data_IF_596914400365
#
_entry.id   IF_596914400365
#
_cell.length_a   1.000
_cell.length_b   1.000
_cell.length_c   1.000
_cell.angle_alpha   90.00
_cell.angle_beta   90.00
_cell.angle_gamma   90.00
#
_symmetry.space_group_name_H-M   'P 1'
#
loop_
_entity.id
_entity.type
_entity.pdbx_description
1 polymer ?
#
# COMPACT_ATOMS: atom_id res chain seq x y z
N UNK A 1 16.97 11.25 -11.60
CA UNK A 1 17.83 11.64 -11.27
C UNK A 1 19.48 11.06 -10.19
N UNK A 2 18.42 11.07 -9.12
CA UNK A 2 19.08 10.20 -8.13
C UNK A 2 19.83 8.80 -8.11
N UNK A 3 18.80 7.96 -8.94
CA UNK A 3 19.23 6.41 -9.12
C UNK A 3 20.60 6.63 -9.89
N UNK A 4 20.33 7.66 -10.61
CA UNK A 4 21.57 7.68 -11.69
C UNK A 4 23.20 8.29 -11.15
N UNK A 5 22.72 9.05 -10.08
CA UNK A 5 23.56 9.46 -9.66
C UNK A 5 24.17 9.01 -8.94
N UNK A 6 23.53 8.27 -8.13
CA UNK A 6 23.62 6.91 -7.34
C UNK A 6 24.65 5.23 -8.18
N UNK A 7 24.08 5.01 -8.96
CA UNK A 7 24.75 3.55 -10.06
C UNK A 7 26.04 4.38 -11.13
N UNK A 8 25.80 5.56 -11.23
CA UNK A 8 27.06 6.02 -12.17
C UNK A 8 28.11 7.33 -11.34
N UNK A 9 27.72 8.15 -10.52
CA UNK A 9 28.48 9.03 -10.16
C UNK A 9 29.24 8.72 -9.02
N UNK A 10 28.18 8.13 -7.96
CA UNK A 10 28.76 7.82 -6.65
C UNK A 10 30.15 7.06 -7.06
N UNK A 11 29.85 6.13 -7.75
CA UNK A 11 30.92 4.63 -7.69
C UNK A 11 32.50 5.36 -8.51
N UNK A 12 32.11 6.28 -9.68
CA UNK A 12 33.12 7.04 -9.98
C UNK A 12 33.70 8.18 -9.32
N UNK A 13 33.02 8.58 -8.40
CA UNK A 13 33.83 9.77 -7.48
C UNK A 13 34.56 8.70 -6.47
N UNK A 14 33.99 7.15 -6.01
CA UNK A 14 34.94 6.84 -4.84
C UNK A 14 35.82 6.24 -5.72
N UNK A 15 36.07 5.46 -7.24
CA UNK A 15 37.10 5.42 -7.77
C UNK A 15 38.29 6.48 -8.02
N UNK A 16 37.85 7.88 -8.54
CA UNK A 16 38.82 9.39 -8.49
C UNK A 16 39.69 9.38 -7.32
N UNK A 17 38.83 8.77 -5.85
CA UNK A 17 39.45 9.40 -4.56
C UNK A 17 40.06 7.72 -4.01
N UNK A 18 40.26 6.80 -4.72
CA UNK A 18 40.79 5.89 -4.41
C UNK A 18 40.50 5.18 -3.53
N UNK A 19 38.64 5.25 -2.94
CA UNK A 19 37.96 4.74 -1.86
C UNK A 19 37.20 3.59 -2.51
N UNK A 20 36.87 2.85 -1.94
CA UNK A 20 35.84 1.35 -2.50
C UNK A 20 34.00 2.22 -1.87
N UNK A 21 33.44 1.75 -2.59
CA UNK A 21 31.79 2.25 -2.60
C UNK A 21 31.53 2.20 -1.24
N UNK A 22 30.51 2.70 -0.96
CA UNK A 22 29.75 2.00 0.50
C UNK A 22 28.83 1.21 0.71
N UNK A 23 29.08 0.44 1.47
CA UNK A 23 28.49 -1.07 1.56
C UNK A 23 26.81 -0.70 1.90
N UNK A 24 25.97 -1.16 1.20
CA UNK A 24 24.91 -0.80 1.65
C UNK A 24 24.17 -2.36 2.03
N UNK A 25 23.97 -2.16 3.33
CA UNK A 25 23.01 -3.45 3.74
C UNK A 25 21.86 -3.96 3.28
N UNK A 26 21.69 -5.29 2.75
CA UNK A 26 20.40 -6.01 1.90
C UNK A 26 19.79 -6.64 2.57
N UNK A 27 18.34 -6.27 2.93
CA UNK A 27 17.61 -7.82 3.22
C UNK A 27 16.31 -8.30 2.82
N UNK A 28 16.13 -9.50 2.87
CA UNK A 28 15.32 -10.03 2.21
C UNK A 28 13.50 -9.66 2.76
N UNK A 29 12.82 -9.43 1.67
CA UNK A 29 11.35 -8.61 2.18
C UNK A 29 10.56 -9.45 1.15
N UNK A 30 9.36 -9.36 1.60
CA UNK A 30 8.49 -10.51 0.98
C UNK A 30 6.72 -8.72 0.18
N UNK A 31 6.80 -8.76 -1.05
CA UNK A 31 5.87 -7.50 -1.80
C UNK A 31 4.36 -7.56 -0.69
N UNK A 32 3.84 -6.38 -0.64
CA UNK A 32 2.58 -6.80 -0.12
C UNK A 32 1.41 -6.58 -1.45
N UNK A 33 2.07 -6.46 -2.28
CA UNK A 33 1.38 -6.83 -3.69
C UNK A 33 2.46 -7.04 -4.62
N UNK A 34 1.77 -7.50 -6.05
CA UNK A 34 2.31 -8.08 -7.31
C UNK A 34 3.51 -6.44 -7.60
N UNK A 35 4.07 -6.31 -7.61
CA UNK A 35 4.82 -5.08 -8.81
C UNK A 35 5.16 -5.47 -10.04
N UNK A 36 4.30 -4.78 -10.94
CA UNK A 36 4.72 -5.00 -12.44
C UNK A 36 6.16 -4.25 -12.77
N UNK A 37 7.41 -5.20 -13.41
CA UNK A 37 8.19 -4.66 -14.36
C UNK A 37 8.20 -4.52 -15.43
N UNK A 38 8.94 -3.96 -16.40
CA UNK A 38 9.12 -3.55 -17.46
C UNK A 38 10.26 -3.99 -18.34
N UNK A 39 9.98 -4.80 -19.26
CA UNK A 39 10.75 -5.93 -20.39
C UNK A 39 11.94 -5.11 -20.51
N UNK A 40 13.68 -5.00 -20.63
CA UNK A 40 14.62 -4.08 -21.37
C UNK A 40 15.03 -3.02 -20.47
N UNK A 41 14.45 -3.23 -19.43
CA UNK A 41 15.03 -1.95 -18.24
C UNK A 41 15.16 -2.18 -16.62
N UNK A 42 16.25 -2.29 -16.37
CA UNK A 42 16.44 -2.35 -14.60
C UNK A 42 15.60 -0.98 -14.18
N UNK A 43 14.54 -2.01 -13.40
CA UNK A 43 13.67 -0.54 -12.72
C UNK A 43 13.86 -0.95 -10.80
N UNK A 44 14.44 0.67 -9.90
CA UNK A 44 14.53 0.76 -8.89
C UNK A 44 13.42 1.07 -8.45
N UNK A 45 12.71 0.27 -7.27
CA UNK A 45 11.34 0.44 -7.10
C UNK A 45 11.23 0.59 -5.69
N UNK A 46 11.27 1.95 -5.07
CA UNK A 46 11.44 2.47 -3.41
C UNK A 46 9.81 1.60 -3.29
N UNK A 47 10.65 1.19 -1.78
CA UNK A 47 9.43 0.57 -0.83
C UNK A 47 9.46 1.16 0.97
N UNK A 48 8.62 1.21 1.52
CA UNK A 48 8.66 1.00 2.75
C UNK A 48 8.30 -0.30 3.34
N UNK A 49 9.27 -0.47 4.15
CA UNK A 49 9.23 -1.91 5.26
C UNK A 49 8.57 -1.80 6.14
N UNK A 50 8.06 -2.84 6.47
CA UNK A 50 7.52 -3.45 8.36
C UNK A 50 7.11 -4.71 8.26
N UNK A 51 8.08 -4.67 9.48
CA UNK A 51 8.08 -6.51 10.13
C UNK A 51 6.45 -6.79 10.79
N UNK A 52 6.19 -8.17 9.95
CA UNK A 52 4.88 -8.57 10.16
C UNK A 52 5.10 -10.14 10.47
N UNK A 53 5.00 -10.39 11.89
CA UNK A 53 5.40 -11.78 12.35
C UNK A 53 7.01 -11.97 12.18
N UNK A 54 7.42 -13.18 11.69
CA UNK A 54 8.67 -13.92 10.74
C UNK A 54 9.03 -12.27 9.77
N UNK A 55 8.18 -12.14 8.97
CA UNK A 55 8.31 -11.60 7.72
C UNK A 55 8.44 -10.48 7.99
N UNK A 56 9.28 -9.63 6.89
CA UNK A 56 9.67 -8.63 6.29
C UNK A 56 9.08 -8.24 5.08
N UNK A 57 8.03 -7.69 5.15
CA UNK A 57 7.21 -6.72 4.19
C UNK A 57 7.47 -5.70 3.44
N UNK A 58 7.21 -5.58 2.21
CA UNK A 58 7.57 -4.28 1.40
C UNK A 58 6.27 -3.60 0.57
N UNK A 59 6.06 -2.63 0.88
CA UNK A 59 4.83 -1.53 0.16
C UNK A 59 5.72 -1.03 -0.81
N UNK A 60 5.53 -0.72 -1.93
CA UNK A 60 5.75 -0.29 -3.03
C UNK A 60 5.18 0.98 -3.09
N UNK A 61 5.94 2.08 -3.24
CA UNK A 61 5.92 3.24 -2.95
C UNK A 61 5.31 3.49 -4.53
N UNK A 62 4.56 5.09 -4.52
CA UNK A 62 4.13 6.08 -5.93
C UNK A 62 5.46 5.92 -7.04
N UNK A 63 5.36 5.32 -8.06
CA UNK A 63 6.71 5.37 -9.11
C UNK A 63 6.11 7.00 -10.06
N UNK A 64 6.94 7.90 -10.35
CA UNK A 64 6.97 9.56 -11.41
C UNK A 64 7.76 10.02 -11.16
N UNK A 65 8.04 11.15 -11.56
CA UNK A 65 9.35 11.84 -11.04
C UNK A 65 9.02 13.39 -10.53
N UNK A 66 7.37 13.68 -10.56
CA UNK A 66 7.10 14.32 -9.43
C UNK A 66 6.88 13.80 -7.97
N UNK A 67 7.39 12.64 -7.44
CA UNK A 67 7.18 11.80 -6.29
C UNK A 67 8.29 11.79 -5.36
N UNK A 68 9.60 12.95 -5.08
CA UNK A 68 10.34 13.29 -4.30
C UNK A 68 10.26 13.03 -2.93
N UNK A 69 9.18 13.45 -2.26
CA UNK A 69 8.78 13.14 -0.95
C UNK A 69 8.94 11.42 -0.65
N UNK A 70 8.92 10.48 -1.79
CA UNK A 70 8.42 8.97 -1.80
C UNK A 70 10.08 7.97 -1.62
N UNK A 71 10.99 9.44 -1.76
CA UNK A 71 12.15 8.77 -1.39
C UNK A 71 12.50 9.15 -0.12
N UNK A 72 12.35 10.07 0.45
CA UNK A 72 12.60 10.33 1.55
C UNK A 72 11.33 9.55 2.53
N UNK A 73 10.26 9.07 2.83
CA UNK A 73 9.66 7.88 2.83
C UNK A 73 10.11 6.50 2.50
N UNK A 74 10.78 6.12 1.87
CA UNK A 74 11.72 4.72 1.51
C UNK A 74 12.12 4.58 2.68
N UNK A 75 12.40 2.99 2.75
CA UNK A 75 13.10 2.20 3.54
C UNK A 75 13.69 1.41 3.22
N UNK A 76 13.74 1.28 1.38
CA UNK A 76 14.82 0.42 0.50
C UNK A 76 14.57 0.87 -0.48
N UNK A 77 15.10 -0.40 -1.59
CA UNK A 77 14.96 -0.12 -2.93
C UNK A 77 14.95 -1.86 -3.35
N UNK A 78 14.27 -2.11 -4.50
CA UNK A 78 14.14 -3.39 -4.49
C UNK A 78 14.63 -3.47 -6.23
N UNK A 79 15.31 -4.05 -6.49
CA UNK A 79 15.71 -3.88 -8.43
C UNK A 79 14.91 -4.72 -8.85
N UNK A 80 14.24 -4.46 -10.06
CA UNK A 80 13.92 -5.56 -10.69
C UNK A 80 14.53 -5.34 -12.15
N UNK A 81 15.39 -6.62 -12.16
CA UNK A 81 16.40 -7.05 -13.33
C UNK A 81 15.34 -6.78 -14.97
N UNK A 82 16.19 -6.31 -16.35
CA UNK A 82 15.44 -5.87 -17.15
C UNK A 82 15.08 -7.35 -17.39
N UNK A 83 15.05 -8.70 -17.42
CA UNK A 83 14.24 -9.58 -18.17
C UNK A 83 13.62 -9.84 -17.42
N UNK A 84 12.74 -9.38 -16.24
CA UNK A 84 11.57 -9.61 -15.21
C UNK A 84 10.33 -8.61 -15.27
N UNK A 85 9.49 -9.46 -16.38
CA UNK A 85 8.23 -8.89 -16.31
C UNK A 85 7.62 -7.99 -14.64
N UNK A 86 7.95 -8.67 -13.19
CA UNK A 86 8.20 -8.13 -12.24
C UNK A 86 8.24 -9.38 -11.22
N UNK A 87 7.30 -8.75 -10.01
CA UNK A 87 7.50 -9.70 -8.53
C UNK A 87 6.28 -9.75 -8.03
N UNK A 88 6.26 -11.37 -7.88
CA UNK A 88 4.63 -11.74 -7.54
C UNK A 88 4.76 -11.33 -6.03
N UNK A 89 3.45 -11.71 -5.02
CA UNK A 89 3.40 -11.01 -3.54
C UNK A 89 4.57 -12.25 -2.78
N UNK A 90 4.06 -13.37 -3.76
CA UNK A 90 4.91 -14.69 -2.74
C UNK A 90 6.33 -15.00 -3.32
N UNK A 91 6.59 -13.89 -3.89
CA UNK A 91 8.30 -14.06 -3.90
C UNK A 91 9.02 -13.35 -2.80
N UNK A 92 10.11 -13.78 -2.54
CA UNK A 92 11.31 -13.21 -1.54
C UNK A 92 12.73 -12.98 -2.58
N UNK A 93 12.52 -11.42 -2.21
CA UNK A 93 13.46 -10.39 -3.18
C UNK A 93 14.47 -9.58 -2.05
N UNK A 94 15.49 -9.77 -3.08
CA UNK A 94 16.50 -8.39 -2.26
C UNK A 94 16.27 -6.97 -1.74
N UNK A 95 15.93 -6.32 -1.01
CA UNK A 95 15.75 -5.10 -0.91
C UNK A 95 17.06 -4.49 -0.17
N UNK A 96 17.73 -3.49 -0.66
CA UNK A 96 18.97 -2.75 -0.63
C UNK A 96 18.24 -1.53 0.50
N UNK A 97 18.69 -1.11 1.62
CA UNK A 97 18.28 -0.83 2.61
C UNK A 97 18.89 0.82 2.55
N UNK A 98 18.00 1.84 3.00
CA UNK A 98 18.05 3.27 2.80
C UNK A 98 17.92 3.69 4.27
N UNK A 99 17.44 3.30 4.94
CA UNK A 99 17.41 3.80 6.46
C UNK A 99 17.86 2.85 7.64
N UNK A 100 17.62 2.93 8.52
CA UNK A 100 17.86 1.98 9.95
C UNK A 100 16.88 1.01 10.17
N UNK A 101 17.43 -0.26 10.40
CA UNK A 101 16.64 -1.50 10.67
C UNK A 101 15.61 -1.31 11.72
N UNK A 102 15.55 -0.36 12.62
CA UNK A 102 14.63 -0.14 13.32
C UNK A 102 13.22 1.03 12.86
N UNK A 103 13.12 1.12 12.00
CA UNK A 103 12.57 2.07 11.22
C UNK A 103 11.61 1.09 10.58
N UNK A 104 11.95 -0.65 10.43
CA UNK A 104 11.41 -1.21 9.52
C UNK A 104 10.38 -1.60 10.61
N UNK A 105 10.83 -2.24 12.45
CA UNK A 105 10.03 -2.50 13.32
C UNK A 105 9.08 -1.96 13.64
N UNK A 106 8.97 -0.62 13.63
CA UNK A 106 8.14 0.66 14.32
C UNK A 106 7.32 1.02 12.96
N UNK A 107 7.51 0.59 11.79
CA UNK A 107 6.28 0.72 10.76
C UNK A 107 5.29 -0.25 10.78
N UNK A 108 3.35 0.31 11.38
CA UNK A 108 2.49 -0.36 10.85
C UNK A 108 2.20 -0.90 9.73
N UNK A 109 1.67 -2.01 9.33
CA UNK A 109 1.50 -2.16 7.77
C UNK A 109 0.00 -2.85 7.48
N UNK A 110 -0.49 -1.78 6.49
CA UNK A 110 -2.02 -1.85 6.30
C UNK A 110 -2.29 -2.55 5.22
N UNK A 111 -2.98 -3.15 4.86
CA UNK A 111 -3.09 -3.94 2.94
C UNK A 111 -4.42 -3.84 3.18
N UNK A 112 -5.30 -3.51 2.24
CA UNK A 112 -6.43 -3.92 1.75
C UNK A 112 -7.37 -2.85 1.00
N UNK A 113 -8.71 -2.67 1.34
CA UNK A 113 -9.94 -1.53 0.68
C UNK A 113 -9.04 -0.27 1.37
N UNK A 114 -8.97 0.92 0.67
CA UNK A 114 -8.57 2.18 0.94
C UNK A 114 -9.86 3.00 1.50
N UNK A 115 -9.02 3.59 2.43
CA UNK A 115 -10.41 4.55 3.11
C UNK A 115 -9.04 5.84 3.25
N UNK A 116 -10.46 7.32 3.67
CA UNK A 116 -9.34 8.42 3.89
C UNK A 116 -8.96 8.17 5.48
N UNK A 117 -9.78 7.71 5.94
CA UNK A 117 -9.52 7.58 7.84
C UNK A 117 -8.34 6.97 7.92
N UNK A 118 -7.90 6.49 6.97
CA UNK A 118 -6.61 5.09 7.10
C UNK A 118 -5.37 6.34 6.99
N UNK A 119 -5.68 7.48 6.22
CA UNK A 119 -4.52 8.44 6.30
C UNK A 119 -4.89 9.11 7.48
N UNK A 120 -5.92 9.62 7.76
CA UNK A 120 -5.95 10.38 9.06
C UNK A 120 -5.25 9.56 10.20
N UNK A 121 -5.65 8.07 10.18
CA UNK A 121 -4.82 7.46 11.26
C UNK A 121 -3.08 7.60 11.26
N UNK A 122 -3.06 7.70 9.97
CA UNK A 122 -1.34 7.29 9.93
C UNK A 122 -0.68 9.18 10.12
N UNK A 123 -1.45 9.88 9.99
CA UNK A 123 -1.43 11.38 10.27
C UNK A 123 -1.35 11.82 12.20
N UNK A 124 -2.74 10.71 12.43
CA UNK A 124 -2.88 10.79 14.32
C UNK A 124 -1.60 10.28 15.38
N UNK A 125 -1.16 8.69 14.39
CA UNK A 125 -0.07 8.26 15.02
C UNK A 125 1.14 8.79 14.93
N UNK A 126 1.79 9.33 13.89
CA UNK A 126 2.88 10.45 13.65
C UNK A 126 2.76 11.51 14.53
N UNK A 127 2.21 11.95 14.73
CA UNK A 127 1.72 13.23 16.27
C UNK A 127 1.61 12.83 17.32
N UNK A 128 0.74 11.72 17.72
CA UNK A 128 1.34 11.19 18.92
C UNK A 128 2.82 10.27 19.02
N UNK A 129 3.31 9.92 18.46
CA UNK A 129 4.67 9.32 18.08
C UNK A 129 5.92 9.52 17.40
N UNK A 130 6.73 10.24 17.00
CA UNK A 130 7.31 10.27 15.85
C UNK A 130 8.17 8.69 15.33
N UNK A 131 7.95 8.07 16.47
CA UNK A 131 8.54 6.75 16.28
C UNK A 131 8.17 6.01 15.48
N UNK A 132 6.43 5.62 15.24
CA UNK A 132 6.01 4.65 14.65
C UNK A 132 5.35 5.75 13.12
N UNK A 133 4.89 4.84 12.48
CA UNK A 133 4.86 4.67 11.12
C UNK A 133 4.15 4.06 10.22
N UNK A 134 2.64 4.17 9.43
CA UNK A 134 1.84 3.27 8.75
C UNK A 134 2.59 3.79 7.33
N UNK A 135 2.55 2.46 7.02
CA UNK A 135 2.48 1.95 5.79
C UNK A 135 1.46 1.26 4.96
N UNK A 136 0.53 2.02 3.89
CA UNK A 136 -0.66 1.13 3.26
C UNK A 136 -0.44 0.67 2.02
N UNK A 137 -1.25 -0.28 1.49
CA UNK A 137 -1.24 -0.71 0.44
C UNK A 137 -2.73 -1.31 0.11
N UNK A 138 -2.75 -0.62 -1.07
CA UNK A 138 -4.16 -0.76 -1.67
C UNK A 138 -4.46 -1.61 -3.01
N UNK A 139 -4.73 -2.85 -2.59
CA UNK A 139 -5.14 -3.93 -3.21
C UNK A 139 -6.95 -4.42 -3.04
N UNK A 140 -7.83 -3.62 -2.43
CA UNK A 140 -8.87 -4.27 -1.85
C UNK A 140 -9.33 -5.20 -1.32
N UNK A 141 -10.75 -5.13 -0.49
CA UNK A 141 -11.16 -5.59 0.22
C UNK A 141 -10.36 -7.57 0.71
N UNK A 142 -10.72 -7.91 -0.72
CA UNK A 142 -10.42 -9.33 -0.79
C UNK A 142 -8.59 -9.76 -0.65
N UNK A 143 -7.54 -8.99 -1.56
CA UNK A 143 -6.58 -8.89 -1.24
C UNK A 143 -6.13 -8.48 0.06
N UNK A 144 -6.76 -8.01 0.77
CA UNK A 144 -6.43 -7.37 2.37
C UNK A 144 -6.78 -8.54 3.16
N UNK A 145 -8.08 -9.58 3.31
CA UNK A 145 -7.50 -10.61 4.02
C UNK A 145 -6.91 -12.05 3.16
N UNK A 146 -6.96 -11.82 1.84
CA UNK A 146 -5.30 -12.90 1.77
C UNK A 146 -4.09 -12.38 2.38
N UNK A 147 -4.04 -11.07 2.28
CA UNK A 147 -2.40 -10.46 3.13
C UNK A 147 -2.74 -10.51 4.37
N UNK A 148 -3.93 -10.56 5.54
CA UNK A 148 -3.47 -11.15 6.76
C UNK A 148 -3.43 -12.50 6.93
N UNK A 149 -4.46 -14.00 5.82
CA UNK A 149 -3.79 -14.89 5.79
C UNK A 149 -2.18 -15.07 5.48
N UNK A 150 -1.70 -14.56 5.10
CA UNK A 150 -0.56 -14.85 4.26
C UNK A 150 0.62 -14.46 5.33
N UNK A 151 0.11 -13.08 6.20
CA UNK A 151 0.98 -12.61 7.53
C UNK A 151 1.47 -11.52 6.49
N UNK A 152 1.66 -10.75 5.68
CA UNK A 152 2.22 -10.01 5.00
C UNK A 152 1.20 -8.39 5.24
N UNK A 153 0.54 -8.04 6.36
CA UNK A 153 -0.16 -7.01 7.21
C UNK A 153 0.00 -7.32 8.52
N UNK A 154 -0.35 -6.05 9.41
CA UNK A 154 -0.75 -5.69 10.95
C UNK A 154 -2.53 -5.89 10.97
N UNK A 155 -2.91 -5.15 9.45
CA UNK A 155 -4.75 -5.41 9.61
C UNK A 155 -4.61 -4.90 8.30
N UNK A 156 -5.97 -5.43 7.88
CA UNK A 156 -6.50 -4.90 6.74
C UNK A 156 -8.07 -4.15 6.50
N UNK A 157 -8.19 -3.00 5.70
CA UNK A 157 -9.16 -3.05 5.32
C UNK A 157 -10.22 -3.56 4.69
N UNK A 158 -11.45 -3.65 5.23
CA UNK A 158 -12.60 -4.03 4.10
C UNK A 158 -13.86 -3.78 4.13
N UNK A 159 -14.91 -4.25 3.51
CA UNK A 159 -15.74 -3.77 3.25
C UNK A 159 -16.92 -4.82 2.47
N UNK A 160 -16.85 -6.06 2.62
CA UNK A 160 -17.00 -7.40 2.21
C UNK A 160 -18.67 -7.48 2.52
N UNK A 161 -19.75 -6.79 1.61
CA UNK A 161 -21.54 -6.91 2.25
C UNK A 161 -21.43 -8.54 1.50
N UNK A 162 -21.98 -9.35 2.51
CA UNK A 162 -22.75 -10.73 2.78
C UNK A 162 -24.46 -10.38 2.00
N UNK A 163 -24.81 -10.52 0.56
CA UNK A 163 -26.21 -10.12 0.07
C UNK A 163 -26.94 -10.68 0.93
N UNK A 164 -26.98 -11.83 1.79
CA UNK A 164 -27.83 -13.02 2.28
C UNK A 164 -28.38 -12.25 3.55
N UNK A 165 -27.39 -11.81 4.44
CA UNK A 165 -27.65 -11.39 5.47
C UNK A 165 -27.45 -10.08 5.66
N UNK A 166 -27.05 -9.60 4.78
CA UNK A 166 -26.78 -7.95 5.03
C UNK A 166 -25.68 -7.36 6.07
N UNK A 167 -24.83 -8.75 6.28
CA UNK A 167 -23.88 -8.43 7.49
C UNK A 167 -22.59 -7.89 6.52
N UNK A 168 -21.78 -7.39 6.97
CA UNK A 168 -20.38 -7.15 6.29
C UNK A 168 -19.01 -8.08 7.04
N UNK A 169 -18.31 -8.63 6.17
CA UNK A 169 -17.33 -8.97 6.34
C UNK A 169 -17.56 -10.23 7.04
N UNK A 170 -18.01 -10.50 7.80
CA UNK A 170 -18.03 -11.50 8.90
C UNK A 170 -18.27 -13.17 8.21
N UNK A 171 -19.00 -13.22 6.90
CA UNK A 171 -19.49 -14.74 6.38
C UNK A 171 -17.72 -14.94 5.80
N UNK A 172 -17.17 -13.73 5.15
CA UNK A 172 -15.81 -13.73 4.47
C UNK A 172 -14.61 -14.57 5.47
N UNK A 173 -14.73 -13.65 6.81
CA UNK A 173 -13.86 -14.08 7.75
C UNK A 173 -13.56 -15.20 7.63
N UNK A 174 -14.75 -15.94 8.15
CA UNK A 174 -14.94 -17.19 8.39
C UNK A 174 -14.44 -18.71 7.67
N UNK A 175 -14.99 -18.55 6.19
CA UNK A 175 -14.74 -18.63 4.83
C UNK A 175 -13.64 -19.03 4.35
N UNK A 176 -12.42 -17.49 4.31
CA UNK A 176 -10.99 -17.19 4.31
C UNK A 176 -10.28 -17.34 5.21
N UNK A 177 -10.20 -16.99 6.24
CA UNK A 177 -9.45 -17.04 7.61
C UNK A 177 -10.22 -17.99 8.91
N UNK A 178 -10.25 -19.18 8.63
CA UNK A 178 -10.75 -20.15 9.31
C UNK A 178 -10.31 -20.70 10.39
N UNK A 179 -8.72 -20.48 10.56
CA UNK A 179 -7.53 -21.15 10.99
C UNK A 179 -7.00 -19.46 11.77
N UNK A 180 -6.98 -18.39 11.08
CA UNK A 180 -5.92 -17.25 11.68
C UNK A 180 -6.99 -16.53 12.93
N UNK A 181 -6.65 -16.29 14.03
CA UNK A 181 -6.94 -15.31 14.70
C UNK A 181 -6.90 -13.82 14.22
N UNK A 182 -8.21 -13.39 14.27
CA UNK A 182 -8.70 -12.16 13.68
C UNK A 182 -9.70 -11.31 14.71
N UNK A 183 -9.53 -10.40 14.50
CA UNK A 183 -10.14 -8.93 15.58
C UNK A 183 -10.62 -8.14 14.73
N UNK A 184 -12.47 -8.40 14.64
CA UNK A 184 -12.95 -7.36 13.31
C UNK A 184 -13.37 -6.37 14.06
N UNK A 185 -12.76 -4.70 13.56
CA UNK A 185 -12.94 -3.83 14.21
C UNK A 185 -14.00 -2.61 13.27
N UNK A 186 -14.74 -1.90 13.71
CA UNK A 186 -15.51 -1.41 12.81
C UNK A 186 -14.44 0.04 13.11
N UNK A 187 -13.80 0.61 11.93
CA UNK A 187 -13.57 2.03 11.48
C UNK A 187 -14.12 2.77 11.89
N UNK A 188 -15.22 2.91 10.53
CA UNK A 188 -16.16 3.95 10.16
C UNK A 188 -17.78 3.74 9.77
N UNK A 189 -18.43 4.24 10.30
CA UNK A 189 -19.99 4.35 9.48
C UNK A 189 -19.99 5.55 8.47
N UNK A 190 -20.67 5.59 7.68
CA UNK A 190 -20.61 6.30 6.40
C UNK A 190 -22.06 6.21 5.59
N UNK A 191 -22.64 7.71 5.40
CA UNK A 191 -23.71 8.50 5.14
C UNK A 191 -23.40 8.48 3.64
N UNK A 192 -24.18 7.77 2.36
CA UNK A 192 -23.80 8.35 1.16
C UNK A 192 -25.19 8.84 0.55
N UNK A 193 -24.73 9.93 -0.09
CA UNK A 193 -26.15 10.71 -0.45
C UNK A 193 -25.80 11.15 -1.97
N UNK A 194 -26.62 11.30 -2.68
CA UNK A 194 -26.32 12.07 -4.15
C UNK A 194 -25.81 13.08 -4.53
N UNK A 195 -24.46 13.29 -5.53
CA UNK A 195 -24.21 14.49 -5.60
C UNK A 195 -25.40 15.07 -7.05
N UNK A 196 -25.44 16.45 -6.54
CA UNK A 196 -27.42 17.04 -7.19
C UNK A 196 -26.43 18.98 -7.26
N UNK A 197 -26.79 19.25 -8.38
CA UNK A 197 -26.64 21.08 -8.50
C UNK A 197 -26.75 21.65 -7.26
N UNK A 198 -25.94 22.72 -7.07
CA UNK A 198 -26.54 23.28 -6.00
C UNK A 198 -28.00 24.17 -6.03
N UNK A 199 -28.61 23.48 -4.79
CA UNK A 199 -30.00 24.33 -4.91
C UNK A 199 -30.81 22.83 -5.11
N UNK A 200 -30.60 21.95 -5.63
CA UNK A 200 -30.83 20.95 -6.05
C UNK A 200 -32.57 21.09 -6.79
N UNK A 201 -32.09 21.52 -7.65
CA UNK A 201 -33.12 21.85 -9.34
C UNK A 201 -33.66 21.00 -9.40
N UNK A 202 -33.48 19.29 -9.32
CA UNK A 202 -34.01 18.69 -9.81
C UNK A 202 -34.90 17.93 -8.61
N UNK A 203 -34.66 18.42 -7.72
CA UNK A 203 -35.24 17.88 -6.41
C UNK A 203 -35.36 16.19 -6.61
N UNK A 204 -34.04 15.98 -6.48
CA UNK A 204 -34.09 14.75 -6.43
C UNK A 204 -33.67 14.42 -4.82
N UNK A 205 -34.44 13.53 -3.79
CA UNK A 205 -34.33 13.05 -2.54
C UNK A 205 -34.29 11.67 -2.11
N UNK A 206 -34.64 10.99 -3.32
CA UNK A 206 -34.44 9.19 -3.23
C UNK A 206 -33.71 8.41 -4.27
N UNK A 207 -32.89 7.48 -4.05
CA UNK A 207 -32.86 7.08 -4.94
C UNK A 207 -33.41 6.79 -6.26
N UNK A 208 -34.82 6.65 -5.57
CA UNK A 208 -35.69 6.18 -6.53
C UNK A 208 -35.90 7.20 -7.91
N UNK A 209 -35.55 8.26 -7.25
CA UNK A 209 -35.97 9.62 -8.30
C UNK A 209 -34.50 9.36 -9.30
N UNK A 210 -33.51 8.88 -9.25
CA UNK A 210 -32.97 8.24 -10.52
C UNK A 210 -33.41 7.54 -11.52
N UNK A 211 -34.74 6.78 -11.02
CA UNK A 211 -35.58 6.04 -12.49
C UNK A 211 -36.29 7.16 -13.13
N UNK A 212 -36.23 8.29 -12.98
CA UNK A 212 -36.88 9.68 -13.52
C UNK A 212 -36.25 9.71 -15.33
N UNK A 213 -37.12 9.76 -16.09
CA UNK A 213 -36.17 10.31 -17.81
C UNK A 213 -35.83 11.05 -17.93
N UNK A 214 -36.04 12.59 -16.95
CA UNK A 214 -35.65 13.59 -16.81
C UNK A 214 -34.20 13.51 -16.12
N UNK A 215 -33.87 12.21 -15.46
CA UNK A 215 -32.55 12.22 -14.65
C UNK A 215 -31.23 11.87 -15.60
N UNK A 216 -30.13 12.37 -15.35
CA UNK A 216 -28.93 11.59 -16.25
C UNK A 216 -28.26 11.47 -14.84
N UNK A 217 -27.76 10.35 -14.63
CA UNK A 217 -27.12 9.74 -13.78
C UNK A 217 -25.79 9.00 -13.77
N UNK A 218 -24.80 10.04 -13.25
CA UNK A 218 -23.29 9.21 -13.45
C UNK A 218 -23.03 8.24 -12.47
N UNK A 219 -22.84 7.21 -12.68
CA UNK A 219 -22.39 6.09 -11.65
C UNK A 219 -20.81 6.06 -11.87
N UNK A 220 -20.18 5.36 -10.17
CA UNK A 220 -19.01 4.57 -10.83
C UNK A 220 -18.38 3.36 -11.09
N UNK A 221 -17.97 3.03 -11.90
CA UNK A 221 -17.89 1.39 -12.28
C UNK A 221 -16.65 0.91 -11.43
#
# INVERSE_FOLDING_TARGET
AIMAFEQFVTPLICAMLGRSEPESETIHVRPTRKIAGRLGMDQFVRVKLGKVGPNIVATPLPRGAGTITSITEAHGIIRIDADKEGIREDDTVSARLLKDRRSIEDTIVAVGSHDNAIDVLADLLRAESSRYSLSSSHVGSMGGLMAVKKGLCHFAGTHLLDTHDGTYNISYIKKFLPDVPVRLVRLAEREQGLIVAPGNPGKLSAIRDLARDDVVFINRQ
#
